data_IF_108277842545
#
_entry.id   IF_108277842545
#
_cell.length_a   1.000
_cell.length_b   1.000
_cell.length_c   1.000
_cell.angle_alpha   90.00
_cell.angle_beta   90.00
_cell.angle_gamma   90.00
#
_symmetry.space_group_name_H-M   'P 1'
#
loop_
_entity.id
_entity.type
_entity.pdbx_description
1 polymer ?
#
# COMPACT_ATOMS: atom_id res chain seq x y z
N UNK A 1 -12.26 8.36 -20.31
CA UNK A 1 -10.22 7.58 -18.81
C UNK A 1 -10.54 6.10 -19.25
N UNK A 2 -9.05 5.87 -19.78
CA UNK A 2 -8.76 4.39 -19.93
C UNK A 2 -7.92 4.21 -18.84
N UNK A 3 -8.57 3.34 -18.21
CA UNK A 3 -8.05 2.46 -16.57
C UNK A 3 -6.93 1.74 -17.42
N UNK A 4 -5.96 2.07 -17.72
CA UNK A 4 -4.83 1.18 -17.75
C UNK A 4 -4.90 -0.48 -16.98
N UNK A 5 -5.35 -1.54 -17.63
CA UNK A 5 -5.62 -2.69 -17.34
C UNK A 5 -4.17 -2.72 -16.09
N UNK A 6 -4.73 -3.62 -14.70
CA UNK A 6 -3.79 -3.55 -13.60
C UNK A 6 -2.92 -4.84 -14.36
N UNK A 7 -1.83 -4.98 -13.81
CA UNK A 7 -0.63 -6.30 -14.80
C UNK A 7 -0.99 -7.28 -13.89
N UNK A 8 -0.56 -8.41 -14.18
CA UNK A 8 -0.78 -9.53 -12.66
C UNK A 8 0.72 -9.21 -11.83
N UNK A 9 1.65 -8.64 -11.99
CA UNK A 9 2.50 -7.96 -10.95
C UNK A 9 2.28 -7.27 -10.09
N UNK A 10 1.33 -6.05 -10.49
CA UNK A 10 0.46 -5.04 -9.61
C UNK A 10 -0.88 -5.24 -8.96
N UNK A 11 -1.25 -6.93 -9.27
CA UNK A 11 -2.23 -7.03 -8.80
C UNK A 11 -1.32 -8.23 -7.58
N UNK A 12 0.04 -8.93 -7.89
CA UNK A 12 0.28 -9.28 -6.50
C UNK A 12 1.03 -8.76 -5.90
N UNK A 13 1.51 -7.12 -6.09
CA UNK A 13 1.88 -6.34 -4.85
C UNK A 13 0.85 -6.10 -4.40
N UNK A 14 -0.30 -5.43 -4.33
CA UNK A 14 -1.49 -5.48 -4.24
C UNK A 14 -2.19 -6.09 -2.94
N UNK A 15 -1.76 -7.93 -3.74
CA UNK A 15 -2.19 -8.96 -2.80
C UNK A 15 -1.05 -9.00 -1.53
N UNK A 16 -0.41 -9.13 -1.56
CA UNK A 16 0.88 -9.15 -0.92
C UNK A 16 0.81 -7.61 0.49
N UNK A 17 0.55 -6.35 0.08
CA UNK A 17 -0.12 -5.39 0.30
C UNK A 17 -1.55 -5.39 1.61
N UNK A 18 -2.07 -6.02 0.94
CA UNK A 18 -3.57 -6.39 1.38
C UNK A 18 -3.43 -7.40 2.81
N UNK A 19 -2.89 -8.40 2.31
CA UNK A 19 -2.10 -9.42 3.38
C UNK A 19 -1.45 -9.26 4.57
N UNK A 20 -0.46 -8.46 4.37
CA UNK A 20 0.61 -7.52 5.48
C UNK A 20 -0.47 -6.91 6.25
N UNK A 21 -1.24 -5.92 5.72
CA UNK A 21 -2.08 -5.00 6.13
C UNK A 21 -3.21 -5.83 6.78
N UNK A 22 -3.60 -7.14 6.84
CA UNK A 22 -5.10 -7.04 6.83
C UNK A 22 -6.18 -6.42 6.53
N UNK A 23 -5.88 -5.34 5.79
CA UNK A 23 -6.78 -4.63 5.07
C UNK A 23 -7.06 -4.17 3.84
N UNK A 24 -7.69 -3.32 2.94
CA UNK A 24 -7.75 -3.22 1.59
C UNK A 24 -8.92 -3.77 0.41
N UNK A 25 -8.44 -4.12 -0.54
CA UNK A 25 -9.51 -4.53 -1.27
C UNK A 25 -9.71 -6.72 -0.64
N UNK A 26 -10.46 -6.61 -1.05
CA UNK A 26 -11.06 -8.51 -1.03
C UNK A 26 -10.20 -9.08 -2.05
N UNK A 27 -10.24 -9.83 -1.88
CA UNK A 27 -8.84 -11.46 -2.37
C UNK A 27 -9.81 -12.16 -3.02
N UNK A 28 -9.80 -12.47 -4.66
CA UNK A 28 -10.72 -13.48 -5.11
C UNK A 28 -10.14 -14.55 -5.47
N UNK A 29 -9.49 -16.00 -4.83
CA UNK A 29 -9.11 -16.76 -5.99
C UNK A 29 -10.10 -17.43 -6.90
N UNK A 30 -9.31 -17.73 -8.16
CA UNK A 30 -9.92 -17.81 -9.43
C UNK A 30 -9.08 -19.53 -9.71
N UNK A 31 -10.03 -20.31 -10.02
CA UNK A 31 -9.38 -21.60 -10.31
C UNK A 31 -9.68 -21.84 -11.87
N UNK A 32 -7.96 -21.24 -12.23
CA UNK A 32 -7.98 -21.10 -13.29
C UNK A 32 -6.29 -21.17 -13.18
N UNK A 33 -5.56 -21.62 -14.46
CA UNK A 33 -4.00 -22.03 -14.37
C UNK A 33 -3.32 -20.13 -15.14
N UNK A 34 -4.31 -20.02 -15.73
CA UNK A 34 -4.19 -18.12 -16.25
C UNK A 34 -4.62 -17.81 -16.80
N UNK A 35 -4.82 -16.58 -17.21
CA UNK A 35 -5.95 -15.44 -17.86
C UNK A 35 -6.06 -15.57 -19.18
N UNK A 36 -5.90 -16.84 -19.63
CA UNK A 36 -5.28 -16.63 -21.44
C UNK A 36 -6.66 -17.17 -22.07
N UNK A 37 -7.47 -17.47 -21.73
CA UNK A 37 -8.78 -18.04 -22.03
C UNK A 37 -9.48 -16.88 -21.62
N UNK A 38 -10.93 -16.71 -23.01
CA UNK A 38 -12.11 -16.14 -22.83
C UNK A 38 -12.85 -16.27 -21.54
N UNK A 39 -13.17 -17.46 -21.04
CA UNK A 39 -13.50 -17.31 -19.29
C UNK A 39 -12.34 -17.04 -18.25
N UNK A 40 -11.61 -17.34 -18.42
CA UNK A 40 -10.46 -16.72 -17.56
C UNK A 40 -10.08 -15.00 -17.64
N UNK A 41 -10.47 -14.77 -18.90
CA UNK A 41 -10.17 -13.16 -18.84
C UNK A 41 -11.45 -12.41 -18.28
N UNK A 42 -12.41 -12.83 -18.40
CA UNK A 42 -14.56 -12.73 -18.28
C UNK A 42 -14.00 -12.60 -16.63
N UNK A 43 -14.13 -13.75 -16.17
CA UNK A 43 -14.06 -13.93 -14.59
C UNK A 43 -12.98 -13.24 -13.78
N UNK A 44 -11.54 -13.04 -14.45
CA UNK A 44 -10.65 -11.98 -13.72
C UNK A 44 -11.41 -10.68 -14.11
N UNK A 45 -12.04 -10.05 -15.14
CA UNK A 45 -12.41 -8.81 -15.48
C UNK A 45 -13.89 -8.37 -14.43
N UNK A 46 -14.57 -9.40 -14.28
CA UNK A 46 -15.90 -9.06 -12.87
C UNK A 46 -15.33 -8.99 -11.47
N UNK A 47 -14.31 -9.93 -11.39
CA UNK A 47 -13.62 -9.49 -9.99
C UNK A 47 -13.14 -8.13 -9.50
N UNK A 48 -12.58 -7.51 -11.11
CA UNK A 48 -11.94 -6.29 -10.66
C UNK A 48 -13.22 -5.24 -10.44
N UNK A 49 -13.69 -5.88 -11.47
CA UNK A 49 -15.08 -4.76 -11.57
C UNK A 49 -15.95 -4.43 -10.24
N UNK A 50 -15.80 -5.53 -9.24
CA UNK A 50 -16.49 -5.41 -8.04
C UNK A 50 -15.49 -4.99 -7.47
N UNK A 51 -14.50 -4.62 -7.76
CA UNK A 51 -13.61 -3.42 -6.62
C UNK A 51 -12.75 -4.90 -5.76
N UNK A 52 -12.92 -6.26 -6.02
CA UNK A 52 -11.77 -7.05 -5.87
C UNK A 52 -10.43 -6.90 -6.42
N UNK A 53 -9.42 -8.03 -6.26
CA UNK A 53 -8.47 -8.46 -6.63
C UNK A 53 -8.20 -9.79 -6.83
N UNK A 54 -8.30 -9.99 -8.56
CA UNK A 54 -8.14 -11.76 -8.49
C UNK A 54 -6.74 -12.59 -8.69
N UNK A 55 -6.70 -13.58 -7.31
CA UNK A 55 -5.60 -14.75 -7.84
C UNK A 55 -5.88 -15.49 -8.07
N UNK A 56 -4.96 -16.59 -9.22
CA UNK A 56 -5.08 -17.64 -9.36
C UNK A 56 -4.76 -18.64 -8.43
N UNK A 57 -5.81 -19.65 -8.42
CA UNK A 57 -5.59 -20.51 -7.23
C UNK A 57 -4.10 -21.24 -6.72
N UNK A 58 -3.27 -21.37 -8.09
CA UNK A 58 -1.79 -22.21 -8.11
C UNK A 58 -0.85 -20.79 -7.21
N UNK A 59 -1.53 -19.65 -7.26
CA UNK A 59 -0.59 -18.42 -6.85
C UNK A 59 -0.43 -18.12 -5.24
N UNK A 60 -2.19 -18.73 -5.06
CA UNK A 60 -2.49 -17.78 -3.38
C UNK A 60 -1.21 -18.51 -2.45
N UNK A 61 -0.66 -19.48 -2.33
CA UNK A 61 0.45 -20.13 -1.70
C UNK A 61 1.14 -19.56 -1.64
N UNK A 62 2.36 -19.61 -3.06
CA UNK A 62 3.28 -18.12 -2.65
C UNK A 62 3.26 -17.13 -2.49
N UNK A 63 2.28 -15.93 -2.29
CA UNK A 63 1.81 -14.90 -2.57
C UNK A 63 1.69 -14.54 -1.29
N UNK A 64 0.84 -16.11 -0.20
CA UNK A 64 0.65 -16.20 0.79
C UNK A 64 2.15 -15.85 1.94
N UNK A 65 2.74 -17.10 1.24
CA UNK A 65 4.68 -17.20 1.87
C UNK A 65 4.91 -16.07 2.06
N UNK A 66 5.21 -15.35 0.92
CA UNK A 66 5.57 -14.16 0.84
C UNK A 66 5.29 -13.09 1.74
N UNK A 67 3.80 -12.95 1.73
CA UNK A 67 3.52 -11.94 2.67
C UNK A 67 3.83 -12.38 4.21
N UNK A 68 3.63 -13.55 4.43
CA UNK A 68 4.40 -14.19 6.15
C UNK A 68 5.27 -13.80 6.36
N UNK A 69 6.53 -14.06 4.81
CA UNK A 69 8.02 -13.74 5.03
C UNK A 69 8.41 -12.28 5.42
N UNK A 70 7.56 -11.42 4.77
CA UNK A 70 7.56 -9.90 4.34
C UNK A 70 7.10 -9.09 5.94
N UNK A 71 6.19 -9.81 6.70
CA UNK A 71 5.49 -9.08 7.89
C UNK A 71 6.34 -9.89 9.24
N UNK A 72 7.00 -10.73 9.01
CA UNK A 72 8.08 -11.42 10.14
C UNK A 72 9.65 -10.47 9.81
N UNK A 73 9.94 -9.93 8.64
CA UNK A 73 11.26 -9.40 8.29
C UNK A 73 10.31 -7.58 8.60
N UNK A 74 9.29 -7.18 8.32
CA UNK A 74 9.39 -6.35 8.92
C UNK A 74 9.54 -6.01 10.30
N UNK A 75 8.54 -7.20 11.49
CA UNK A 75 8.47 -7.41 12.77
C UNK A 75 9.96 -7.53 13.43
N UNK A 76 11.13 -7.95 12.49
CA UNK A 76 12.08 -8.18 13.39
C UNK A 76 13.21 -7.10 12.74
N UNK A 77 12.71 -5.79 11.79
CA UNK A 77 13.18 -4.08 12.01
C UNK A 77 12.48 -3.69 13.12
N UNK A 78 11.74 -4.18 13.98
CA UNK A 78 11.09 -3.69 15.17
C UNK A 78 10.04 -2.82 14.48
N UNK A 79 9.14 -2.93 13.49
CA UNK A 79 8.24 -2.19 13.37
C UNK A 79 6.83 -3.12 13.38
N UNK A 80 5.34 -2.90 13.82
CA UNK A 80 4.37 -3.89 14.18
C UNK A 80 3.16 -3.03 13.21
N UNK A 81 2.27 -3.79 12.81
CA UNK A 81 1.06 -3.99 12.37
C UNK A 81 -0.01 -3.91 13.51
N UNK A 82 0.15 -3.02 14.52
CA UNK A 82 -1.03 -2.79 15.66
C UNK A 82 -1.53 -1.91 15.95
N UNK A 83 -1.70 -1.02 15.11
CA UNK A 83 -2.56 0.29 14.31
C UNK A 83 -3.67 0.05 14.04
N UNK A 84 -4.17 0.86 13.81
CA UNK A 84 -4.93 0.90 12.03
C UNK A 84 -4.67 1.02 11.06
N UNK A 85 -5.18 0.10 10.17
CA UNK A 85 -4.80 0.05 8.36
C UNK A 85 -5.84 0.50 7.50
N UNK A 86 -5.36 1.16 6.47
CA UNK A 86 -6.17 1.31 5.42
C UNK A 86 -7.16 2.74 6.16
N UNK A 87 -6.44 3.94 6.66
CA UNK A 87 -7.30 4.95 7.16
C UNK A 87 -7.53 5.57 6.27
N UNK A 88 -8.72 6.34 5.90
CA UNK A 88 -9.21 7.39 5.31
C UNK A 88 -8.78 8.70 6.18
N UNK A 89 -7.83 9.59 5.37
CA UNK A 89 -7.77 11.14 6.25
C UNK A 89 -8.44 11.83 5.40
N UNK A 90 -8.58 13.28 6.03
CA UNK A 90 -8.98 14.60 5.45
C UNK A 90 -8.73 15.36 5.90
N UNK A 91 -7.78 16.42 5.33
CA UNK A 91 -7.50 17.24 5.73
C UNK A 91 -7.28 18.51 5.09
N UNK A 92 -6.81 20.14 4.71
CA UNK A 92 -6.99 21.23 4.58
C UNK A 92 -5.53 21.67 4.13
N UNK A 93 -5.47 21.91 2.95
CA UNK A 93 -4.33 23.14 2.80
C UNK A 93 -4.15 24.21 2.13
N UNK A 94 -3.84 25.55 2.04
CA UNK A 94 -3.79 26.75 1.86
C UNK A 94 -3.03 26.74 0.49
N UNK A 95 -3.65 27.10 -1.28
CA UNK A 95 -2.83 27.46 -2.44
C UNK A 95 -2.06 28.27 -2.18
N UNK A 96 -1.22 28.79 -2.94
CA UNK A 96 -0.80 29.36 -3.74
C UNK A 96 -1.42 30.62 -3.82
N UNK A 97 -2.40 30.39 -4.08
CA UNK A 97 -4.06 32.27 -4.26
C UNK A 97 -4.49 32.36 -2.44
N UNK A 98 -3.47 31.62 -1.63
CA UNK A 98 -4.30 31.61 -0.14
C UNK A 98 -5.86 30.90 0.02
N UNK A 99 -6.41 30.25 -0.81
CA UNK A 99 -7.71 29.81 -1.09
C UNK A 99 -7.42 28.48 -0.61
N UNK A 100 -8.55 27.68 0.31
CA UNK A 100 -8.19 26.64 1.18
C UNK A 100 -8.48 25.52 0.27
N UNK A 101 -8.04 24.16 0.36
CA UNK A 101 -8.07 23.43 -0.66
C UNK A 101 -8.76 22.21 0.16
N UNK A 102 -9.42 21.49 0.10
CA UNK A 102 -9.72 20.11 0.66
C UNK A 102 -9.23 19.24 0.48
N UNK A 103 -7.78 18.43 1.21
CA UNK A 103 -6.96 17.30 0.89
C UNK A 103 -7.87 15.40 1.11
N UNK A 104 -7.87 14.68 0.58
CA UNK A 104 -7.91 13.54 0.71
C UNK A 104 -6.75 12.47 0.69
N UNK A 105 -6.74 11.33 1.54
CA UNK A 105 -5.72 10.19 1.19
C UNK A 105 -6.02 9.03 2.15
N UNK A 106 -5.53 8.23 2.09
CA UNK A 106 -5.85 6.90 2.57
C UNK A 106 -4.12 7.10 3.73
N UNK A 107 -4.01 6.57 4.71
CA UNK A 107 -2.53 5.62 5.14
C UNK A 107 -3.07 4.44 5.50
N UNK A 108 -1.78 3.52 4.97
CA UNK A 108 -1.64 2.46 5.11
C UNK A 108 -1.70 1.96 6.09
N UNK A 109 -1.13 2.21 7.20
CA UNK A 109 -1.06 1.95 8.75
C UNK A 109 -0.59 3.04 9.73
N UNK A 110 -1.15 3.48 10.52
CA UNK A 110 -1.51 4.14 11.26
C UNK A 110 -1.36 3.80 12.69
N UNK A 111 -0.26 3.92 13.53
CA UNK A 111 0.04 3.79 14.84
C UNK A 111 -0.21 4.65 16.01
N UNK A 112 -1.19 4.97 16.76
CA UNK A 112 -1.46 5.84 17.52
C UNK A 112 -0.71 6.38 18.76
N UNK A 113 -0.39 5.44 19.29
CA UNK A 113 0.25 5.07 20.30
C UNK A 113 1.98 5.25 20.16
N UNK A 114 2.30 5.50 19.01
CA UNK A 114 3.85 6.26 18.67
C UNK A 114 3.80 7.41 17.84
N UNK A 115 2.49 8.15 17.38
CA UNK A 115 2.40 8.87 16.26
C UNK A 115 2.99 8.78 15.22
N UNK A 116 2.83 7.46 14.76
CA UNK A 116 3.88 7.04 13.91
C UNK A 116 2.90 6.19 12.43
N UNK A 117 3.24 6.94 11.22
CA UNK A 117 2.04 6.25 9.89
C UNK A 117 3.68 5.49 9.54
N UNK A 118 3.37 4.32 8.99
CA UNK A 118 3.94 3.31 8.06
C UNK A 118 3.10 3.35 6.91
N UNK A 119 4.04 3.31 5.62
CA UNK A 119 3.70 2.84 4.14
C UNK A 119 4.34 2.54 3.50
N UNK A 120 3.68 1.49 2.95
CA UNK A 120 3.99 0.23 2.44
C UNK A 120 4.12 0.09 1.32
N UNK A 121 5.33 0.00 0.82
CA UNK A 121 5.68 -0.15 -0.74
C UNK A 121 6.45 -1.24 -1.22
N UNK A 122 5.48 -2.35 -2.01
CA UNK A 122 5.86 -3.49 -2.56
C UNK A 122 6.52 -3.06 -3.78
N UNK A 123 7.67 -3.16 -4.25
CA UNK A 123 8.52 -3.19 -5.45
C UNK A 123 9.49 -4.03 -6.00
N UNK A 124 10.13 -4.16 -6.95
CA UNK A 124 10.63 -5.14 -7.28
C UNK A 124 12.40 -5.15 -6.86
N UNK A 125 12.97 -4.24 -6.41
CA UNK A 125 14.13 -3.85 -5.12
C UNK A 125 14.20 -2.99 -4.49
N UNK A 126 14.23 -3.72 -3.27
CA UNK A 126 14.66 -2.87 -1.67
C UNK A 126 16.08 -2.50 -1.96
N UNK A 127 16.78 -2.38 -2.60
CA UNK A 127 18.16 -1.75 -2.86
C UNK A 127 18.06 -0.05 -2.09
N UNK A 128 19.11 0.56 -1.92
CA UNK A 128 18.67 1.67 -1.82
C UNK A 128 18.69 2.81 -2.07
N UNK A 129 18.97 2.59 -3.78
CA UNK A 129 19.38 3.61 -4.63
C UNK A 129 17.83 3.36 -5.36
N UNK A 130 17.38 1.79 -5.55
CA UNK A 130 16.15 2.18 -5.97
C UNK A 130 15.14 2.17 -5.26
N UNK A 131 15.02 2.67 -4.15
CA UNK A 131 14.46 2.96 -2.79
C UNK A 131 14.33 4.34 -2.84
N UNK A 132 15.83 4.87 -3.27
CA UNK A 132 15.48 6.64 -3.49
C UNK A 132 15.14 6.90 -4.36
N UNK A 133 15.22 6.42 -5.74
CA UNK A 133 14.79 6.52 -7.33
C UNK A 133 13.01 6.09 -6.92
N UNK A 134 12.34 5.45 -6.65
CA UNK A 134 10.96 5.49 -6.37
C UNK A 134 10.81 7.35 -5.72
N UNK A 135 11.35 6.83 -4.36
CA UNK A 135 10.59 7.98 -3.67
C UNK A 135 10.56 9.72 -4.63
N UNK A 136 11.79 9.72 -5.11
CA UNK A 136 11.74 10.92 -5.98
C UNK A 136 10.77 10.90 -7.44
N UNK A 137 10.72 9.76 -7.98
CA UNK A 137 9.56 9.13 -9.16
C UNK A 137 8.78 9.99 -8.84
N UNK A 138 7.71 8.84 -7.75
CA UNK A 138 6.41 8.79 -6.98
C UNK A 138 6.32 10.16 -6.33
N UNK A 139 6.85 11.33 -6.03
CA UNK A 139 6.48 12.28 -4.81
C UNK A 139 6.36 11.80 -3.40
N UNK A 140 7.36 10.68 -2.74
CA UNK A 140 6.64 10.26 -1.55
C UNK A 140 7.77 11.09 -0.59
N UNK A 141 7.94 11.90 -0.65
CA UNK A 141 8.69 13.46 0.17
C UNK A 141 7.32 14.18 0.46
N UNK A 142 6.92 14.62 -1.02
CA UNK A 142 5.54 15.26 -0.91
C UNK A 142 4.31 14.52 -0.07
N UNK A 143 3.99 13.32 -0.55
CA UNK A 143 3.24 12.21 0.71
C UNK A 143 3.58 12.18 1.95
N UNK A 144 4.58 11.99 2.51
CA UNK A 144 5.48 12.09 4.03
C UNK A 144 4.60 13.24 4.44
N UNK A 145 4.94 14.27 3.81
CA UNK A 145 4.94 15.63 4.11
C UNK A 145 3.12 15.90 4.73
N UNK A 146 2.76 15.86 3.43
CA UNK A 146 1.15 15.96 3.55
C UNK A 146 0.30 15.24 4.19
N UNK A 147 0.97 13.77 4.50
CA UNK A 147 0.20 13.05 5.25
C UNK A 147 0.36 12.98 7.09
N UNK A 148 1.77 13.42 7.17
CA UNK A 148 2.17 14.07 8.39
C UNK A 148 0.98 15.12 8.68
N UNK A 149 1.17 16.01 8.07
CA UNK A 149 0.05 17.50 8.28
C UNK A 149 -1.04 17.69 8.74
N UNK A 150 -1.37 16.13 8.06
CA UNK A 150 -2.90 15.59 7.83
C UNK A 150 -2.98 15.23 9.41
N UNK A 151 -2.10 14.41 9.81
CA UNK A 151 -2.49 14.23 11.06
C UNK A 151 -2.55 14.83 12.19
N UNK A 152 -1.33 15.38 12.07
CA UNK A 152 -1.33 17.04 13.46
C UNK A 152 -2.20 17.76 12.96
N UNK A 153 -2.92 17.82 12.03
CA UNK A 153 -4.49 18.72 11.72
C UNK A 153 -5.42 18.49 13.13
N UNK A 154 -5.61 16.99 12.11
CA UNK A 154 -6.50 16.01 13.05
C UNK A 154 -6.44 15.99 14.62
N UNK A 155 -4.83 15.71 15.18
CA UNK A 155 -4.61 16.08 16.35
C UNK A 155 -3.83 17.16 16.58
N UNK A 156 -3.60 18.15 16.83
CA UNK A 156 -2.71 19.56 17.24
C UNK A 156 -1.46 19.21 18.90
N UNK A 157 -2.60 17.86 19.35
CA UNK A 157 -0.93 17.55 19.89
C UNK A 157 0.33 17.19 19.80
N UNK A 158 -0.09 16.77 18.66
CA UNK A 158 0.91 15.39 17.89
C UNK A 158 2.06 16.49 16.49
N UNK A 159 1.74 17.81 16.89
CA UNK A 159 2.68 18.74 16.04
C UNK A 159 4.09 18.51 16.11
N UNK A 160 4.55 18.47 15.23
CA UNK A 160 6.31 18.36 15.15
C UNK A 160 6.43 16.42 15.83
N UNK A 161 5.83 15.95 16.25
CA UNK A 161 5.99 14.57 16.83
C UNK A 161 5.69 13.41 15.91
N UNK A 162 4.99 13.49 14.57
CA UNK A 162 4.53 12.51 13.52
C UNK A 162 5.49 11.99 12.70
N UNK A 163 5.92 10.69 13.00
CA UNK A 163 7.17 9.65 12.11
C UNK A 163 6.42 9.56 11.17
N UNK A 164 6.99 9.60 10.01
CA UNK A 164 6.19 8.59 8.78
C UNK A 164 7.62 8.23 7.79
N UNK A 165 7.29 6.88 7.61
CA UNK A 165 7.94 5.70 7.50
C UNK A 165 7.54 5.28 6.31
N UNK A 166 8.57 4.75 5.52
CA UNK A 166 8.24 4.15 4.35
C UNK A 166 8.76 2.55 4.61
N UNK A 167 8.00 1.65 4.35
CA UNK A 167 8.82 0.50 4.41
C UNK A 167 9.04 0.03 3.22
N UNK A 168 10.05 -0.47 2.23
CA UNK A 168 9.95 -1.17 0.81
C UNK A 168 10.27 -2.65 1.16
N UNK A 169 9.32 -3.34 0.66
CA UNK A 169 9.19 -4.93 0.66
C UNK A 169 9.03 -5.43 -0.86
N UNK A 170 10.39 -5.82 -0.85
CA UNK A 170 10.96 -6.62 -2.26
C UNK A 170 10.17 -7.96 -2.57
N UNK A 171 9.31 -7.92 -3.65
CA UNK A 171 8.31 -8.89 -4.48
C UNK A 171 8.99 -9.89 -4.66
N UNK A 172 10.27 -10.29 -4.72
CA UNK A 172 10.45 -11.99 -5.22
C UNK A 172 11.18 -12.33 -4.01
N UNK A 173 12.15 -11.56 -3.38
CA UNK A 173 13.23 -12.21 -2.63
C UNK A 173 12.55 -12.17 -0.53
N UNK A 174 12.01 -11.13 -0.91
CA UNK A 174 11.04 -10.63 0.59
C UNK A 174 11.79 -10.24 1.80
N UNK A 175 13.36 -9.04 1.02
CA UNK A 175 14.23 -8.33 1.62
C UNK A 175 12.97 -6.55 1.85
N UNK A 176 13.09 -6.38 2.91
CA UNK A 176 12.89 -4.70 3.52
C UNK A 176 14.25 -4.12 3.86
#
# INVERSE_FOLDING_TARGET
EHVEDATDEQDQGSIVHAMILRAGKRIVVLDVDNFRTRAAKEARDRVRAEGAIPIKSKDEEIVSALARRLKRNIEALGFAFDGKSEIGVRWFERSADEDEVECWGALDHYRPSRAEILDLKIVRSAHPDACRKHLLTFGGDIQAEAYTRAVEQIDPRLQGRVRFVFLFCELYTGAV
#
